data_IF_325159817172
#
_entry.id   IF_325159817172
#
_cell.length_a   1.000
_cell.length_b   1.000
_cell.length_c   1.000
_cell.angle_alpha   90.00
_cell.angle_beta   90.00
_cell.angle_gamma   90.00
#
_symmetry.space_group_name_H-M   'P 1'
#
loop_
_entity.id
_entity.type
_entity.pdbx_description
1 polymer ?
#
# COMPACT_ATOMS: atom_id res chain seq x y z
N UNK A 1 -19.17 1.23 5.30
CA UNK A 1 -19.48 -0.50 4.85
C UNK A 1 -18.33 -1.43 4.78
N UNK A 2 -18.88 -2.46 5.16
CA UNK A 2 -17.34 -3.59 4.92
C UNK A 2 -16.90 -3.93 3.45
N UNK A 3 -15.67 -4.17 3.86
CA UNK A 3 -15.18 -4.67 2.39
C UNK A 3 -16.46 -5.87 1.40
N UNK A 4 -16.83 -5.57 0.06
CA UNK A 4 -17.28 -6.69 -0.62
C UNK A 4 -17.20 -7.83 -0.24
N UNK A 5 -17.87 -8.73 -0.70
CA UNK A 5 -18.36 -10.16 -0.03
C UNK A 5 -17.06 -11.19 -0.90
N UNK A 6 -16.63 -10.49 -2.16
CA UNK A 6 -15.32 -11.24 -3.08
C UNK A 6 -14.20 -10.69 -2.11
N UNK A 7 -13.71 -9.81 -2.06
CA UNK A 7 -12.41 -9.17 -1.02
C UNK A 7 -12.98 -10.17 0.47
N UNK A 8 -13.48 -10.51 1.21
CA UNK A 8 -13.64 -11.42 2.44
C UNK A 8 -13.48 -12.45 1.85
N UNK A 9 -14.16 -12.99 1.03
CA UNK A 9 -13.82 -14.36 0.37
C UNK A 9 -11.90 -14.78 0.15
N UNK A 10 -11.38 -13.32 -0.38
CA UNK A 10 -9.61 -13.70 -0.56
C UNK A 10 -9.28 -13.70 0.37
N UNK A 11 -9.76 -12.78 1.89
CA UNK A 11 -8.92 -12.85 2.71
C UNK A 11 -9.15 -14.01 3.50
N UNK A 12 -10.28 -14.75 3.62
CA UNK A 12 -10.13 -16.09 4.03
C UNK A 12 -9.43 -17.41 3.66
N UNK A 13 -8.69 -17.25 2.43
CA UNK A 13 -7.93 -17.80 1.58
C UNK A 13 -6.67 -17.42 2.06
N UNK A 14 -6.12 -16.04 1.95
CA UNK A 14 -5.15 -15.61 2.78
C UNK A 14 -5.10 -15.80 4.01
N UNK A 15 -6.20 -16.06 4.90
CA UNK A 15 -5.77 -16.28 6.20
C UNK A 15 -5.74 -17.85 6.44
N UNK A 16 -5.96 -18.90 5.59
CA UNK A 16 -5.78 -20.20 5.69
C UNK A 16 -4.07 -20.62 5.34
N UNK A 17 -3.74 -19.67 5.16
CA UNK A 17 -2.24 -19.99 4.02
C UNK A 17 -1.26 -20.28 5.42
N UNK A 18 -1.37 -19.17 6.75
CA UNK A 18 -0.55 -19.49 7.47
C UNK A 18 0.34 -18.90 7.81
N UNK A 19 1.92 -19.28 8.59
CA UNK A 19 2.89 -18.17 8.28
C UNK A 19 3.95 -18.82 7.59
N UNK A 20 3.98 -19.79 6.26
CA UNK A 20 4.84 -20.59 5.45
C UNK A 20 4.30 -19.92 4.04
N UNK A 21 3.10 -18.78 4.23
CA UNK A 21 2.88 -18.06 2.93
C UNK A 21 4.27 -17.42 2.12
N UNK A 22 3.95 -17.24 1.04
CA UNK A 22 4.89 -16.10 0.65
C UNK A 22 4.37 -14.96 0.31
N UNK A 23 4.84 -13.84 -0.30
CA UNK A 23 4.24 -12.26 -0.93
C UNK A 23 3.54 -12.61 -1.87
N UNK A 24 3.50 -13.54 -3.06
CA UNK A 24 2.67 -13.38 -4.45
C UNK A 24 1.40 -13.81 -3.63
N UNK A 25 1.10 -14.60 -2.42
CA UNK A 25 0.03 -15.23 -2.16
C UNK A 25 -0.66 -14.25 -1.63
N UNK A 26 -0.05 -12.65 -1.44
CA UNK A 26 -0.94 -11.59 -0.71
C UNK A 26 -1.64 -11.05 -1.49
N UNK A 27 -1.25 -10.95 -2.84
CA UNK A 27 -1.34 -9.93 -3.65
C UNK A 27 -2.75 -9.56 -4.35
N UNK A 28 -3.40 -11.06 -4.53
CA UNK A 28 -4.84 -11.06 -4.97
C UNK A 28 -5.86 -10.07 -3.79
N UNK A 29 -5.55 -10.46 -2.71
CA UNK A 29 -5.99 -9.52 -1.21
C UNK A 29 -5.89 -8.14 -1.17
N UNK A 30 -4.15 -7.88 -1.67
CA UNK A 30 -3.94 -6.24 -1.72
C UNK A 30 -4.52 -5.71 -2.85
N UNK A 31 -4.17 -6.29 -3.85
CA UNK A 31 -4.94 -5.84 -5.32
C UNK A 31 -6.77 -5.49 -5.11
N UNK A 32 -7.38 -6.20 -4.89
CA UNK A 32 -8.71 -6.25 -4.28
C UNK A 32 -9.07 -5.31 -3.19
N UNK A 33 -8.25 -5.01 -2.37
CA UNK A 33 -8.59 -3.76 -1.38
C UNK A 33 -8.08 -2.70 -1.95
N UNK A 34 -6.92 -2.41 -2.42
CA UNK A 34 -6.35 -1.17 -3.95
C UNK A 34 -7.50 -0.87 -4.96
N UNK A 35 -8.25 -1.54 -5.30
CA UNK A 35 -9.12 -1.10 -6.33
C UNK A 35 -10.43 -0.75 -5.61
N UNK A 36 -11.13 -1.04 -4.53
CA UNK A 36 -11.82 -1.02 -4.12
C UNK A 36 -11.89 0.50 -3.85
N UNK A 37 -10.60 1.05 -2.96
CA UNK A 37 -10.54 2.39 -2.46
C UNK A 37 -9.72 3.42 -3.96
N UNK A 38 -9.19 2.61 -5.11
CA UNK A 38 -7.91 3.83 -6.22
C UNK A 38 -8.86 3.22 -7.34
N UNK A 39 -9.79 3.14 -7.85
CA UNK A 39 -10.66 2.01 -9.15
C UNK A 39 -10.38 3.50 -9.93
N UNK A 40 -10.60 2.35 -11.65
CA UNK A 40 -10.43 3.40 -12.53
C UNK A 40 -11.49 4.36 -12.68
N UNK A 41 -12.51 4.23 -12.50
CA UNK A 41 -13.83 4.95 -12.47
C UNK A 41 -13.87 6.57 -11.87
N UNK A 42 -12.03 6.63 -11.22
CA UNK A 42 -12.52 7.64 -10.24
C UNK A 42 -10.57 8.30 -10.76
N UNK A 43 -10.37 7.93 -11.58
CA UNK A 43 -9.03 8.06 -12.18
C UNK A 43 -7.47 8.01 -11.98
N UNK A 44 -7.78 6.61 -11.10
CA UNK A 44 -6.17 5.68 -10.42
C UNK A 44 -5.73 4.37 -11.26
N UNK A 45 -5.24 4.07 -11.28
CA UNK A 45 -4.04 3.21 -11.72
C UNK A 45 -3.38 2.44 -10.84
N UNK A 46 -3.47 0.73 -10.93
CA UNK A 46 -2.41 0.34 -9.99
C UNK A 46 -1.88 -0.40 -11.22
N UNK A 47 -0.49 0.17 -10.56
CA UNK A 47 0.69 -0.66 -11.51
C UNK A 47 1.63 -1.38 -10.59
N UNK A 48 1.08 -2.66 -11.28
CA UNK A 48 1.96 -4.11 -10.48
C UNK A 48 3.95 -3.73 -11.18
N UNK A 49 4.62 -3.86 -9.99
CA UNK A 49 5.79 -3.81 -10.86
C UNK A 49 6.32 -5.51 -11.31
N UNK A 50 6.95 -5.63 -11.95
CA UNK A 50 7.60 -6.63 -13.10
C UNK A 50 8.03 -7.88 -11.99
N UNK A 51 7.50 -8.32 -11.66
CA UNK A 51 8.29 -9.75 -10.83
C UNK A 51 9.01 -10.25 -11.30
N UNK A 52 10.69 -10.15 -10.85
CA UNK A 52 12.00 -10.56 -11.31
C UNK A 52 12.81 -9.76 -10.02
N UNK A 53 14.07 -9.68 -9.86
CA UNK A 53 15.52 -9.37 -9.36
C UNK A 53 15.48 -8.32 -9.56
N UNK A 54 14.85 -6.66 -8.58
CA UNK A 54 14.64 -5.45 -8.65
C UNK A 54 13.19 -4.94 -9.04
N UNK A 55 12.36 -5.96 -8.65
CA UNK A 55 10.40 -5.67 -9.02
C UNK A 55 9.78 -4.93 -8.26
N UNK A 56 10.22 -4.23 -7.56
CA UNK A 56 9.99 -3.44 -6.07
C UNK A 56 9.83 -2.03 -6.68
N UNK A 57 8.80 -1.56 -6.00
CA UNK A 57 7.76 -1.75 -5.08
C UNK A 57 6.98 -2.47 -5.60
N UNK A 58 5.80 -3.91 -4.53
CA UNK A 58 5.23 -4.32 -5.51
C UNK A 58 3.92 -3.65 -6.11
N UNK A 59 3.17 -2.65 -5.80
CA UNK A 59 2.24 -1.67 -6.45
C UNK A 59 2.83 -0.31 -6.08
N UNK A 60 2.20 0.40 -7.32
CA UNK A 60 1.97 1.85 -7.54
C UNK A 60 0.68 2.40 -7.86
N UNK A 61 0.22 3.10 -7.01
CA UNK A 61 -1.35 3.59 -7.18
C UNK A 61 -1.28 4.73 -8.10
N UNK A 62 -1.09 5.13 -9.30
CA UNK A 62 -1.15 5.97 -9.85
C UNK A 62 -2.49 6.89 -9.90
N UNK A 63 -2.68 8.42 -10.06
CA UNK A 63 -3.74 9.40 -10.60
C UNK A 63 -3.19 10.01 -11.78
N UNK A 64 -3.99 9.92 -12.93
CA UNK A 64 -3.75 10.98 -14.11
C UNK A 64 -4.79 12.02 -13.48
N UNK A 65 -3.71 13.53 -13.37
CA UNK A 65 -3.95 14.67 -13.46
C UNK A 65 -3.22 15.14 -14.16
N UNK A 66 -4.19 17.03 -15.00
CA UNK A 66 -3.09 17.58 -15.64
C UNK A 66 -2.49 17.07 -16.62
N UNK A 67 -2.45 15.92 -17.34
CA UNK A 67 -1.55 15.50 -18.28
C UNK A 67 -0.28 14.56 -17.73
N UNK A 68 -0.34 14.57 -16.38
CA UNK A 68 0.77 13.91 -15.68
C UNK A 68 0.50 12.64 -15.54
N UNK A 69 1.25 12.04 -15.19
CA UNK A 69 0.88 10.17 -14.43
C UNK A 69 2.18 10.71 -12.87
N UNK A 70 0.86 10.79 -11.73
CA UNK A 70 0.92 10.67 -10.33
C UNK A 70 1.20 9.95 -9.48
N UNK A 71 2.69 9.46 -8.93
CA UNK A 71 2.12 8.42 -7.93
C UNK A 71 2.11 9.11 -6.82
N UNK A 72 0.85 8.33 -5.82
CA UNK A 72 0.39 8.91 -4.99
C UNK A 72 0.78 8.17 -3.66
N UNK A 73 0.59 6.73 -3.72
CA UNK A 73 0.56 5.58 -2.73
C UNK A 73 1.71 4.42 -3.25
N UNK A 74 2.90 4.55 -2.90
CA UNK A 74 3.43 3.11 -2.82
C UNK A 74 3.78 1.61 -1.80
N UNK A 75 2.99 0.69 -2.45
CA UNK A 75 3.08 -0.48 -1.69
C UNK A 75 3.97 -1.74 -1.36
N UNK A 76 4.48 -1.92 -0.44
CA UNK A 76 5.48 -3.03 -0.45
C UNK A 76 4.96 -3.97 0.32
N UNK A 77 5.16 -5.21 -0.10
CA UNK A 77 4.60 -6.82 0.81
C UNK A 77 5.41 -6.80 1.16
N UNK A 78 5.32 -7.85 1.86
CA UNK A 78 6.34 -9.31 3.15
C UNK A 78 5.62 -10.22 3.40
N UNK A 79 6.40 -11.26 3.19
CA UNK A 79 5.57 -12.71 3.93
C UNK A 79 5.10 -12.90 5.41
N UNK A 80 4.60 -13.46 6.13
CA UNK A 80 3.98 -13.29 7.22
C UNK A 80 5.45 -13.44 8.58
N UNK A 81 5.80 -14.30 8.04
CA UNK A 81 7.05 -15.39 8.53
C UNK A 81 8.21 -13.30 9.08
N UNK A 82 8.08 -12.64 8.64
CA UNK A 82 8.69 -11.21 8.60
C UNK A 82 8.06 -10.27 9.58
N UNK A 83 7.06 -10.96 10.02
CA UNK A 83 5.87 -9.94 11.21
C UNK A 83 6.59 -9.81 12.38
N UNK A 84 8.20 -8.75 12.64
CA UNK A 84 9.00 -9.00 13.78
C UNK A 84 9.74 -7.48 13.63
N UNK A 85 10.14 -6.66 14.83
CA UNK A 85 10.61 -5.51 14.48
C UNK A 85 11.79 -5.25 13.25
N UNK A 86 12.91 -5.99 13.28
CA UNK A 86 13.37 -6.05 12.01
C UNK A 86 12.65 -6.34 10.40
N UNK A 87 11.64 -7.01 10.07
CA UNK A 87 10.99 -7.11 9.08
C UNK A 87 10.10 -5.42 9.17
N UNK A 88 9.62 -5.24 10.08
CA UNK A 88 8.44 -3.66 10.09
C UNK A 88 9.28 -2.92 9.72
N UNK A 89 10.94 -2.34 9.98
CA UNK A 89 11.96 -1.70 9.77
C UNK A 89 12.51 -2.04 8.00
N UNK A 90 12.57 -3.23 7.38
CA UNK A 90 12.83 -3.76 6.21
C UNK A 90 11.73 -2.54 5.35
N UNK A 91 10.37 -3.01 6.07
CA UNK A 91 9.59 -2.41 4.95
C UNK A 91 9.43 -0.96 4.89
N UNK A 92 9.99 -0.29 6.40
CA UNK A 92 9.64 0.97 6.20
C UNK A 92 11.26 1.99 5.51
N UNK A 93 12.59 0.95 4.95
CA UNK A 93 13.52 1.38 4.57
C UNK A 93 13.09 1.57 2.89
N UNK A 94 12.67 -0.06 2.76
CA UNK A 94 12.11 -0.29 1.42
C UNK A 94 10.89 0.86 0.69
N UNK A 95 10.03 1.01 1.69
CA UNK A 95 9.22 2.52 1.40
C UNK A 95 9.87 3.84 1.09
N UNK A 96 10.74 4.38 2.12
CA UNK A 96 11.14 5.08 2.11
C UNK A 96 12.52 5.46 0.61
N UNK A 97 12.85 4.42 0.03
CA UNK A 97 13.41 4.45 -1.41
C UNK A 97 12.44 4.31 -2.48
N UNK A 98 11.60 3.93 -2.30
CA UNK A 98 10.93 4.26 -3.21
C UNK A 98 10.01 4.92 -3.54
N UNK A 99 10.00 5.83 -2.06
CA UNK A 99 9.05 7.36 -2.41
C UNK A 99 10.17 8.38 -2.61
N UNK A 100 11.43 8.16 -2.32
CA UNK A 100 12.31 9.21 -2.16
C UNK A 100 12.37 9.26 -3.98
N UNK A 101 12.37 8.09 -4.68
CA UNK A 101 12.65 7.43 -6.03
C UNK A 101 11.60 8.60 -7.20
N UNK A 102 10.95 9.05 -6.92
CA UNK A 102 9.04 9.16 -6.91
C UNK A 102 9.01 10.62 -7.14
N UNK A 103 9.31 11.47 -5.93
CA UNK A 103 9.01 12.45 -5.61
C UNK A 103 9.15 13.99 -7.21
N UNK A 104 9.93 13.23 -7.76
CA UNK A 104 9.90 14.35 -9.31
C UNK A 104 8.94 13.60 -10.23
N UNK A 105 8.14 12.59 -9.96
CA UNK A 105 7.49 12.03 -10.67
C UNK A 105 5.92 12.73 -10.70
N UNK A 106 5.91 12.88 -9.78
CA UNK A 106 4.48 13.63 -8.81
C UNK A 106 4.24 15.33 -8.76
N UNK A 107 3.01 15.78 -9.00
CA UNK A 107 3.11 17.41 -8.67
C UNK A 107 2.78 17.51 -7.86
N UNK A 108 2.54 16.38 -6.37
CA UNK A 108 1.99 16.64 -5.30
C UNK A 108 3.61 16.61 -4.33
N UNK A 109 2.86 17.80 -3.24
CA UNK A 109 4.22 17.39 -2.66
C UNK A 109 4.10 16.27 -1.42
N UNK A 110 3.17 15.37 -1.46
CA UNK A 110 2.96 14.06 -0.54
C UNK A 110 2.80 12.77 -1.43
N UNK A 111 3.67 11.94 -0.48
CA UNK A 111 3.61 10.64 -1.51
C UNK A 111 3.59 9.56 -0.21
N UNK A 112 2.18 8.23 -0.16
CA UNK A 112 1.66 7.31 0.77
C UNK A 112 2.88 6.52 0.78
N UNK A 113 2.94 5.31 1.48
CA UNK A 113 3.66 3.94 1.86
C UNK A 113 2.55 3.43 2.67
N UNK A 114 2.19 2.29 1.84
CA UNK A 114 1.39 0.92 2.45
C UNK A 114 2.36 -0.18 2.62
N UNK A 115 2.80 -0.88 4.03
CA UNK A 115 3.51 -1.42 4.54
C UNK A 115 2.74 -2.76 4.65
N UNK A 116 2.60 -3.70 3.99
CA UNK A 116 1.81 -5.32 4.61
C UNK A 116 2.88 -6.36 4.82
N UNK A 117 2.84 -7.03 5.54
CA UNK A 117 3.29 -8.70 6.07
C UNK A 117 2.25 -9.31 6.77
N UNK A 118 1.98 -10.38 5.62
CA UNK A 118 0.91 -10.84 5.43
C UNK A 118 -0.47 -10.25 5.46
N UNK A 119 -1.06 -10.35 6.01
CA UNK A 119 -2.28 -9.24 6.31
C UNK A 119 -2.00 -8.26 7.33
N UNK A 120 -1.26 -7.91 8.23
CA UNK A 120 -1.03 -7.14 9.03
C UNK A 120 -0.47 -6.10 7.71
N UNK A 121 -0.56 -4.64 8.21
CA UNK A 121 -0.45 -3.83 7.52
C UNK A 121 -0.05 -2.21 8.21
N UNK A 122 0.63 -1.26 7.49
CA UNK A 122 0.57 -0.18 8.25
C UNK A 122 1.12 1.11 7.55
N UNK A 123 0.43 2.77 7.35
CA UNK A 123 0.24 3.49 6.12
C UNK A 123 1.64 4.54 7.16
N UNK A 124 2.32 5.10 6.12
CA UNK A 124 3.46 6.55 6.19
C UNK A 124 3.29 7.05 5.25
N UNK A 125 3.73 8.20 5.24
CA UNK A 125 3.83 9.41 4.49
C UNK A 125 5.03 10.08 3.93
N UNK A 126 5.31 10.51 3.38
CA UNK A 126 6.73 11.08 2.74
C UNK A 126 6.28 13.01 2.61
N UNK A 127 6.53 13.89 3.26
CA UNK A 127 6.82 15.12 2.27
C UNK A 127 7.84 15.72 1.66
N UNK A 128 7.27 15.60 0.42
CA UNK A 128 8.75 16.90 -0.25
C UNK A 128 8.87 18.15 0.49
N UNK A 129 9.31 18.23 1.32
CA UNK A 129 10.50 19.56 2.16
C UNK A 129 11.87 19.18 2.40
N UNK A 130 13.00 18.73 1.60
CA UNK A 130 14.38 18.70 1.71
C UNK A 130 14.81 17.40 2.76
N UNK A 131 13.77 17.12 3.91
CA UNK A 131 14.17 16.05 4.68
C UNK A 131 13.21 14.83 4.16
N UNK A 132 13.68 13.38 3.93
CA UNK A 132 13.18 12.38 4.05
C UNK A 132 12.61 11.42 5.21
N UNK A 133 11.76 12.46 5.73
CA UNK A 133 11.57 11.45 7.12
C UNK A 133 10.29 10.58 6.85
N UNK A 134 10.08 9.69 7.04
CA UNK A 134 8.48 8.94 7.48
C UNK A 134 7.69 9.20 8.23
N UNK A 135 6.61 9.73 7.85
CA UNK A 135 5.40 9.89 9.16
C UNK A 135 4.79 8.87 9.40
N UNK A 136 4.34 8.01 10.16
CA UNK A 136 3.06 7.23 10.64
C UNK A 136 1.64 8.01 10.54
N UNK A 137 1.13 7.61 9.18
CA UNK A 137 -0.32 7.84 9.16
C UNK A 137 -1.03 7.07 9.57
N UNK A 138 -0.95 5.66 9.76
CA UNK A 138 -1.59 4.53 10.51
C UNK A 138 -0.22 3.73 11.12
N UNK A 139 0.11 2.85 12.63
CA UNK A 139 0.64 2.52 12.68
C UNK A 139 0.36 0.67 12.66
N UNK A 140 1.48 -0.16 12.69
CA UNK A 140 0.98 -1.55 12.28
C UNK A 140 -0.04 -2.15 13.36
N UNK A 141 -1.05 -2.22 12.54
CA UNK A 141 -2.55 -3.36 12.96
C UNK A 141 -2.57 -4.37 11.98
N UNK A 142 -3.33 -5.53 12.78
CA UNK A 142 -4.29 -6.49 12.10
C UNK A 142 -5.30 -6.12 11.50
N UNK A 143 -4.87 -7.17 10.16
CA UNK A 143 -5.83 -7.51 9.36
C UNK A 143 -6.28 -6.65 8.67
N UNK A 144 -5.45 -6.13 7.38
CA UNK A 144 -6.25 -5.19 6.27
C UNK A 144 -7.69 -5.15 5.75
N UNK A 145 -8.43 -6.40 6.00
CA UNK A 145 -9.50 -7.08 4.83
C UNK A 145 -10.69 -6.74 6.57
N UNK A 146 -10.47 -6.47 7.74
CA UNK A 146 -10.80 -6.54 8.90
C UNK A 146 -12.01 -4.76 8.55
N UNK A 147 -13.22 -5.08 9.28
CA UNK A 147 -14.15 -3.72 9.10
C UNK A 147 -13.79 -2.85 9.93
N UNK A 148 -12.57 -3.26 11.04
CA UNK A 148 -11.92 -2.09 11.66
C UNK A 148 -11.29 -1.39 10.79
N UNK A 149 -10.72 -2.47 9.87
CA UNK A 149 -9.26 -1.66 8.61
C UNK A 149 -10.07 -1.27 7.56
N UNK A 150 -11.04 -1.57 7.71
CA UNK A 150 -12.22 -0.62 6.58
C UNK A 150 -12.10 0.41 6.60
N UNK A 151 -12.78 1.20 8.10
CA UNK A 151 -12.76 2.03 8.15
C UNK A 151 -11.61 3.33 8.78
N UNK A 152 -10.58 2.39 8.87
CA UNK A 152 -8.85 2.81 8.73
C UNK A 152 -8.51 3.70 7.31
N UNK A 153 -8.63 2.46 6.56
CA UNK A 153 -8.26 2.75 5.33
C UNK A 153 -9.24 3.37 4.49
N UNK A 154 -10.61 3.31 4.92
CA UNK A 154 -11.45 4.65 4.19
C UNK A 154 -10.84 6.06 4.51
N UNK A 155 -10.27 6.26 6.26
CA UNK A 155 -10.10 7.76 6.06
C UNK A 155 -8.20 8.03 5.47
N UNK A 156 -7.64 7.02 4.89
CA UNK A 156 -6.54 7.03 4.38
C UNK A 156 -6.59 7.12 2.93
N UNK A 157 -7.49 6.74 2.60
CA UNK A 157 -7.96 6.52 0.90
C UNK A 157 -8.29 8.02 0.56
N UNK A 158 -9.08 8.57 1.78
CA UNK A 158 -9.52 9.68 1.37
C UNK A 158 -8.73 10.86 1.74
N UNK A 159 -7.09 10.89 2.33
CA UNK A 159 -6.17 11.83 2.77
C UNK A 159 -5.41 11.85 0.90
N UNK A 160 -5.36 10.39 0.34
CA UNK A 160 -5.04 10.45 -1.01
C UNK A 160 -5.84 10.95 -1.87
N UNK A 161 -7.16 11.34 -1.56
CA UNK A 161 -7.96 11.84 -2.63
C UNK A 161 -8.01 12.99 -2.72
N UNK A 162 -7.33 14.03 -1.45
CA UNK A 162 -7.39 15.10 -1.27
C UNK A 162 -6.34 15.57 -1.06
N UNK A 163 -5.28 14.83 -2.18
CA UNK A 163 -3.95 15.47 -2.05
C UNK A 163 -3.96 16.63 -2.60
N UNK A 164 -3.12 17.79 -2.83
CA UNK A 164 -2.58 19.23 -3.08
C UNK A 164 -1.31 19.45 -3.61
#
# INVERSE_FOLDING_TARGET
MPYNATIKQEAQYAHSLGDNAVEDNFHATYTSVLTEWFPTSRGYVIDHQKLGPGGKPEYIVVRHAGGVRNPLLIVELKRPSKYNDAGKQEVMDDLVEYIEGRFDLTQYNTIYGLGGIGLKWMVCKMVKNGRHDPEDVEKWTDDITSDASYTKFSRIAQLVYNIS
#
